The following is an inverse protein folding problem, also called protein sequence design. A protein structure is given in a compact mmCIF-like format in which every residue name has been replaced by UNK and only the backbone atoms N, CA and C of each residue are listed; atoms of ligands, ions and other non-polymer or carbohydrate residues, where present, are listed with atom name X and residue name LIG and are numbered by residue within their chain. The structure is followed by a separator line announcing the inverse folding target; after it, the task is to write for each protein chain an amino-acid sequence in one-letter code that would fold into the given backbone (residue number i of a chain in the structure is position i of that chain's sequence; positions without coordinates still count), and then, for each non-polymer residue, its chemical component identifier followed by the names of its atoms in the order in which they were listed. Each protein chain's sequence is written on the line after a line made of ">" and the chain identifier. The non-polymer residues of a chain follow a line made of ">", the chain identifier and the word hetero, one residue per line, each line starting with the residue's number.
data_IF_293624795569
#
_entry.id   IF_293624795569
#
_cell.length_a   1.000
_cell.length_b   1.000
_cell.length_c   1.000
_cell.angle_alpha   90.00
_cell.angle_beta   90.00
_cell.angle_gamma   90.00
#
_symmetry.space_group_name_H-M   'P 1'
#
loop_
_entity.id
_entity.type
_entity.pdbx_description
1 polymer ?
#
# COMPACT_ATOMS: atom_id res chain seq x y z
N UNK A 1 -14.65 2.55 4.36
CA UNK A 1 -13.09 2.12 4.62
C UNK A 1 -12.68 1.10 3.61
N UNK A 2 -11.79 0.44 3.59
CA UNK A 2 -10.88 0.10 2.67
C UNK A 2 -11.65 -1.64 2.38
N UNK A 3 -12.21 -2.07 1.15
CA UNK A 3 -12.55 -3.29 1.21
C UNK A 3 -12.04 -4.27 0.93
N UNK A 4 -10.43 -3.85 0.54
CA UNK A 4 -9.66 -5.54 0.16
C UNK A 4 -8.00 -4.40 0.06
N UNK A 5 -7.24 -4.98 0.95
CA UNK A 5 -5.93 -4.44 0.87
C UNK A 5 -5.02 -5.26 1.29
N UNK A 6 -2.75 -5.07 1.20
CA UNK A 6 -2.09 -5.80 1.21
C UNK A 6 -0.81 -4.90 1.58
N UNK A 7 0.11 -5.47 2.18
CA UNK A 7 0.75 -4.54 2.86
C UNK A 7 2.21 -5.69 2.64
N UNK A 8 3.11 -4.93 1.85
CA UNK A 8 4.12 -5.48 1.42
C UNK A 8 5.44 -5.25 1.89
N UNK A 9 6.06 -5.87 2.40
CA UNK A 9 7.14 -5.55 3.67
C UNK A 9 8.43 -5.32 2.70
N UNK A 10 9.20 -4.49 2.57
CA UNK A 10 10.27 -4.53 1.64
C UNK A 10 11.34 -3.99 2.48
N UNK A 11 12.00 -4.93 3.54
CA UNK A 11 13.49 -3.98 4.24
C UNK A 11 12.36 -3.39 5.10
N UNK A 12 13.09 -1.52 4.83
CA UNK A 12 12.41 -0.26 5.46
C UNK A 12 11.39 -0.04 5.06
N UNK A 13 10.71 -0.65 3.98
CA UNK A 13 9.74 -0.27 3.15
C UNK A 13 8.40 -0.62 3.23
N UNK A 14 7.18 -0.32 3.57
CA UNK A 14 5.90 -0.79 3.56
C UNK A 14 5.56 -0.09 2.13
N UNK A 15 5.20 -1.48 1.17
CA UNK A 15 4.35 -1.21 0.02
C UNK A 15 2.84 -1.31 0.22
N UNK A 16 2.07 -0.57 0.33
CA UNK A 16 0.24 -0.47 0.33
C UNK A 16 -0.17 -0.91 -1.10
N UNK A 17 -1.01 -1.90 -1.29
CA UNK A 17 -1.32 -2.39 -1.99
C UNK A 17 -3.21 -2.46 -1.47
N UNK A 18 -4.23 -0.92 -2.47
CA UNK A 18 -5.72 -1.36 -1.66
C UNK A 18 -6.66 -1.47 -3.40
N UNK A 19 -7.54 -1.90 -3.60
CA UNK A 19 -8.43 -1.67 -4.71
C UNK A 19 -7.45 -0.06 -5.83
N UNK A 20 -7.71 -0.07 -7.16
CA UNK A 20 -7.87 0.87 -7.04
C UNK A 20 -8.76 2.04 -6.94
N UNK A 21 -9.93 1.88 -6.77
CA UNK A 21 -10.68 2.85 -6.80
C UNK A 21 -10.31 3.35 -5.04
N UNK A 22 -10.13 2.79 -4.54
CA UNK A 22 -9.59 3.05 -3.27
C UNK A 22 -8.15 4.17 -2.88
N UNK A 23 -7.51 4.16 -3.87
CA UNK A 23 -6.26 4.53 -3.87
C UNK A 23 -6.48 6.41 -3.36
N UNK A 24 -7.84 6.76 -4.19
CA UNK A 24 -8.21 8.32 -4.39
C UNK A 24 -8.18 8.75 -2.40
N UNK A 25 -9.25 7.56 -1.96
CA UNK A 25 -9.46 7.60 -0.48
C UNK A 25 -8.25 8.15 0.24
N UNK A 26 -6.84 6.96 0.03
CA UNK A 26 -5.70 7.03 0.67
C UNK A 26 -4.61 8.57 0.74
N UNK A 27 -5.37 9.10 -0.47
CA UNK A 27 -4.48 10.40 -0.94
C UNK A 27 -4.84 11.49 -0.43
N UNK A 28 -6.40 11.42 0.37
CA UNK A 28 -6.88 11.91 1.17
C UNK A 28 -5.94 12.82 2.29
N UNK A 29 -5.67 14.27 2.37
CA UNK A 29 -4.54 14.60 3.61
C UNK A 29 -4.75 14.10 5.03
N UNK A 30 -6.09 13.93 5.53
CA UNK A 30 -6.12 13.22 6.81
C UNK A 30 -5.42 12.06 6.87
N UNK A 31 -6.17 10.78 6.00
CA UNK A 31 -5.88 9.85 5.73
C UNK A 31 -4.79 9.31 5.17
N UNK A 32 -3.80 9.86 4.70
CA UNK A 32 -2.19 10.21 3.97
C UNK A 32 -1.38 10.26 5.39
N UNK A 33 -1.71 11.66 6.32
CA UNK A 33 -0.61 11.45 7.44
C UNK A 33 -0.68 10.64 8.31
N UNK A 34 -2.25 9.70 8.68
CA UNK A 34 -2.66 8.95 9.74
C UNK A 34 -1.54 7.63 9.10
N UNK A 35 -1.70 7.45 7.59
CA UNK A 35 -1.07 6.04 7.52
C UNK A 35 0.65 6.54 7.75
N UNK A 36 1.11 7.60 7.13
CA UNK A 36 2.41 7.18 7.41
C UNK A 36 2.85 7.61 8.70
N UNK A 37 2.11 8.28 9.82
CA UNK A 37 2.36 8.09 11.03
C UNK A 37 2.28 6.82 11.56
N UNK A 38 1.43 5.78 11.33
CA UNK A 38 0.94 4.51 12.21
C UNK A 38 1.97 3.49 11.62
N UNK A 39 2.58 3.87 10.47
CA UNK A 39 3.52 2.70 9.69
C UNK A 39 4.97 3.61 10.17
N UNK A 40 5.23 4.54 10.64
CA UNK A 40 6.70 5.12 10.84
C UNK A 40 6.36 4.14 12.11
N UNK A 41 5.41 4.48 13.02
CA UNK A 41 5.59 4.08 14.34
C UNK A 41 6.49 2.66 14.28
N UNK A 42 5.62 1.62 13.49
CA UNK A 42 5.87 0.32 13.55
C UNK A 42 7.28 -0.04 13.18
N UNK A 43 7.97 1.51 12.35
CA UNK A 43 9.35 0.94 11.99
C UNK A 43 9.27 1.25 11.06
N UNK A 44 8.91 1.29 9.70
CA UNK A 44 8.84 1.33 8.60
C UNK A 44 9.08 3.11 8.11
N UNK A 45 10.90 2.84 6.99
CA UNK A 45 11.34 4.40 6.86
C UNK A 45 10.61 4.95 5.80
N UNK A 46 10.31 4.00 4.99
CA UNK A 46 9.13 4.90 3.60
C UNK A 46 7.68 3.96 3.66
N UNK A 47 6.70 4.89 3.38
CA UNK A 47 5.22 4.24 3.34
C UNK A 47 4.95 4.44 1.94
N UNK A 48 4.82 3.36 1.03
CA UNK A 48 4.35 3.73 -0.59
C UNK A 48 3.16 3.20 -0.87
N UNK A 49 2.25 3.51 -1.79
CA UNK A 49 1.28 2.92 -2.36
C UNK A 49 1.98 2.46 -3.82
N UNK A 50 1.27 1.33 -3.94
CA UNK A 50 1.78 0.55 -5.36
C UNK A 50 0.43 1.18 -6.36
N UNK A 51 0.52 1.53 -7.53
CA UNK A 51 -0.03 2.29 -7.92
C UNK A 51 -1.22 1.64 -8.99
N UNK A 52 -0.76 0.24 -9.23
CA UNK A 52 -1.69 -0.35 -9.92
C UNK A 52 -2.59 -1.36 -8.69
N UNK A 53 -2.45 -0.88 -7.81
CA UNK A 53 -3.49 -1.29 -6.71
C UNK A 53 -3.29 -2.85 -6.32
N UNK A 54 -4.33 -3.17 -5.37
CA UNK A 54 -4.34 -4.67 -5.07
C UNK A 54 -4.93 -5.56 -6.15
N UNK A 55 -3.95 -6.72 -6.97
CA UNK A 55 -4.39 -7.55 -7.67
C UNK A 55 -4.57 -9.18 -7.27
N UNK A 56 -5.56 -9.75 -7.63
CA UNK A 56 -5.54 -11.07 -6.90
C UNK A 56 -4.22 -11.56 -8.38
N UNK A 57 -3.54 -12.82 -8.01
CA UNK A 57 -2.79 -13.11 -8.41
C UNK A 57 -1.32 -12.77 -9.02
N UNK A 58 -0.85 -11.67 -8.11
CA UNK A 58 0.00 -10.65 -8.50
C UNK A 58 1.44 -11.16 -8.71
N UNK A 59 1.27 -12.25 -8.44
CA UNK A 59 2.35 -13.30 -8.33
C UNK A 59 2.62 -14.12 -9.88
N UNK A 60 2.26 -13.92 -10.37
CA UNK A 60 1.59 -14.69 -11.98
C UNK A 60 2.25 -13.42 -12.71
N UNK A 61 2.35 -12.40 -12.30
CA UNK A 61 3.08 -10.80 -13.16
C UNK A 61 4.31 -11.57 -13.00
N UNK A 62 4.88 -11.26 -11.88
CA UNK A 62 6.32 -11.74 -11.61
C UNK A 62 6.69 -12.96 -12.45
N UNK A 63 6.09 -13.65 -12.28
CA UNK A 63 6.57 -14.80 -12.86
C UNK A 63 7.09 -14.37 -14.59
N UNK A 64 5.91 -14.09 -15.07
CA UNK A 64 5.79 -13.19 -16.42
C UNK A 64 7.05 -12.31 -16.77
N UNK A 65 7.59 -11.70 -16.56
CA UNK A 65 8.39 -10.18 -16.34
C UNK A 65 9.83 -11.25 -16.62
#
# INVERSE_FOLDING_TARGET
>A
GLKQFRVRHHDTIARIEVMPEDITLLLQDGKRKELVKRFKEIGYTYVTIDLEGYRSGSMNEVLKS
#
